data_IF_919771398539
#
_entry.id   IF_919771398539
#
_cell.length_a   1.000
_cell.length_b   1.000
_cell.length_c   1.000
_cell.angle_alpha   90.00
_cell.angle_beta   90.00
_cell.angle_gamma   90.00
#
_symmetry.space_group_name_H-M   'P 1'
#
loop_
_entity.id
_entity.type
_entity.pdbx_description
1 polymer ?
#
# COMPACT_ATOMS: atom_id res chain seq x y z
N UNK A 1 11.00 -15.91 -17.10
CA UNK A 1 11.37 -16.30 -15.55
C UNK A 1 9.97 -16.25 -14.64
N UNK A 2 9.53 -17.16 -13.73
CA UNK A 2 8.15 -17.16 -13.16
C UNK A 2 7.79 -15.96 -12.79
N UNK A 3 6.51 -16.39 -13.34
CA UNK A 3 4.86 -15.35 -12.64
C UNK A 3 5.55 -15.04 -11.00
N UNK A 4 5.50 -13.51 -10.88
CA UNK A 4 5.83 -12.74 -9.36
C UNK A 4 4.44 -12.78 -8.95
N UNK A 5 3.83 -12.55 -7.58
CA UNK A 5 3.22 -12.33 -7.04
C UNK A 5 3.42 -11.48 -5.83
N UNK A 6 2.81 -10.34 -5.76
CA UNK A 6 2.44 -9.74 -4.10
C UNK A 6 1.23 -10.11 -3.51
N UNK A 7 1.36 -9.80 -2.72
CA UNK A 7 -0.19 -9.74 -1.72
C UNK A 7 0.07 -9.20 -0.51
N UNK A 8 -0.92 -8.08 -0.45
CA UNK A 8 -1.12 -7.15 0.44
C UNK A 8 -2.20 -7.63 1.37
N UNK A 9 -2.25 -7.50 2.47
CA UNK A 9 -3.12 -8.15 3.77
C UNK A 9 -2.82 -6.93 4.65
N UNK A 10 -3.91 -6.28 5.21
CA UNK A 10 -4.29 -5.54 5.33
C UNK A 10 -5.18 -6.03 7.05
N UNK A 11 -4.81 -5.46 8.30
CA UNK A 11 -5.39 -5.96 9.49
C UNK A 11 -6.00 -4.26 9.71
N UNK A 12 -6.86 -4.20 9.75
CA UNK A 12 -7.75 -3.07 10.33
C UNK A 12 -8.54 -3.35 11.24
N UNK A 13 -7.80 -2.53 12.57
CA UNK A 13 -8.01 -2.35 13.23
C UNK A 13 -8.44 -1.04 13.75
N UNK A 14 -8.84 -0.48 12.67
CA UNK A 14 -9.65 0.79 12.85
C UNK A 14 -11.42 0.62 12.99
N UNK A 15 -12.59 1.29 13.45
CA UNK A 15 -13.36 1.17 13.22
C UNK A 15 -13.85 1.98 11.48
N UNK A 16 -13.21 2.34 10.88
CA UNK A 16 -13.20 2.67 9.67
C UNK A 16 -13.13 1.17 8.36
N UNK A 17 -13.97 1.02 7.75
CA UNK A 17 -13.70 0.54 6.24
C UNK A 17 -12.45 0.76 5.66
N UNK A 18 -11.33 0.11 5.21
CA UNK A 18 -10.01 0.38 4.17
C UNK A 18 -10.91 -0.72 3.09
N UNK A 19 -11.23 0.49 1.80
CA UNK A 19 -11.11 0.15 0.49
C UNK A 19 -10.21 0.59 -0.57
N UNK A 20 -9.99 -0.49 -1.46
CA UNK A 20 -9.28 -0.84 -2.30
C UNK A 20 -9.59 0.26 -3.77
N UNK A 21 -8.88 1.40 -3.93
CA UNK A 21 -8.78 2.48 -5.46
C UNK A 21 -8.77 1.64 -6.31
N UNK A 22 -7.10 0.93 -6.49
CA UNK A 22 -6.71 0.82 -7.74
C UNK A 22 -5.03 0.35 -7.28
N UNK A 23 -4.13 0.16 -8.81
CA UNK A 23 -2.77 0.52 -8.55
C UNK A 23 -2.37 0.94 -9.90
N UNK A 24 -1.31 1.40 -9.68
CA UNK A 24 -0.40 2.34 -10.99
C UNK A 24 0.70 1.73 -10.89
N UNK A 25 2.03 1.05 -12.24
CA UNK A 25 2.28 0.91 -12.43
C UNK A 25 3.29 1.94 -12.23
N UNK A 26 4.53 1.77 -11.82
CA UNK A 26 5.64 3.39 -11.64
C UNK A 26 6.80 3.23 -12.54
N UNK A 27 7.29 1.34 -12.78
CA UNK A 27 8.59 1.49 -14.06
C UNK A 27 8.54 -0.37 -14.08
N UNK A 28 9.22 -0.66 -14.53
CA UNK A 28 9.71 -1.53 -14.94
C UNK A 28 8.87 -2.37 -16.70
N UNK A 29 9.27 -3.60 -16.76
CA UNK A 29 8.40 -3.88 -17.76
C UNK A 29 8.05 -5.51 -17.43
N UNK A 30 7.08 -5.97 -18.43
CA UNK A 30 6.15 -7.20 -18.09
C UNK A 30 4.52 -6.65 -17.98
N UNK A 31 3.50 -7.63 -17.94
CA UNK A 31 1.97 -7.12 -17.40
C UNK A 31 1.48 -7.77 -16.02
N UNK A 32 0.68 -6.23 -15.67
CA UNK A 32 0.15 -6.65 -13.86
C UNK A 32 -1.33 -7.20 -14.21
N UNK A 33 -1.56 -7.82 -13.66
CA UNK A 33 -2.60 -7.98 -13.14
C UNK A 33 -2.97 -7.84 -11.64
N UNK A 34 -4.15 -7.35 -11.20
CA UNK A 34 -4.45 -6.80 -10.03
C UNK A 34 -6.10 -7.23 -9.76
N UNK A 35 -6.46 -7.90 -8.43
CA UNK A 35 -7.04 -8.33 -7.93
C UNK A 35 -7.30 -7.37 -6.32
N UNK A 36 -8.30 -6.12 -6.68
CA UNK A 36 -8.58 -5.80 -4.87
C UNK A 36 -9.76 -5.98 -4.15
N UNK A 37 -9.38 -5.87 -2.84
CA UNK A 37 -10.69 -6.19 -2.34
C UNK A 37 -10.52 -5.05 -0.79
N UNK A 38 -11.98 -4.74 -0.54
CA UNK A 38 -11.99 -4.02 0.74
C UNK A 38 -11.91 -4.73 2.15
N UNK A 39 -11.50 -3.86 2.76
CA UNK A 39 -11.67 -4.72 3.82
C UNK A 39 -11.95 -3.98 5.14
N UNK A 40 -12.98 -4.65 5.78
CA UNK A 40 -14.15 -4.01 6.79
C UNK A 40 -13.42 -3.74 8.00
N UNK A 41 -13.92 -2.96 9.02
CA UNK A 41 -13.60 -2.33 9.95
C UNK A 41 -13.28 -3.71 10.81
N UNK A 42 -12.12 -3.62 11.94
CA UNK A 42 -12.07 -4.44 13.07
C UNK A 42 -11.50 -5.99 12.45
N UNK A 43 -11.46 -6.10 11.02
CA UNK A 43 -10.88 -7.48 10.62
C UNK A 43 -9.31 -7.87 9.38
N UNK A 44 -9.12 -8.63 9.62
CA UNK A 44 -8.18 -9.32 8.69
C UNK A 44 -8.73 -9.60 7.64
N UNK A 45 -8.25 -9.36 5.93
CA UNK A 45 -8.41 -9.95 4.82
C UNK A 45 -7.56 -9.28 3.82
N UNK A 46 -7.54 -10.30 2.90
CA UNK A 46 -6.29 -9.50 1.65
C UNK A 46 -7.16 -8.19 1.05
N UNK A 47 -6.13 -7.24 1.12
CA UNK A 47 -6.58 -5.81 0.52
C UNK A 47 -6.35 -6.25 -1.27
N UNK A 48 -5.11 -6.30 -1.07
CA UNK A 48 -5.08 -6.65 -3.02
C UNK A 48 -3.77 -8.03 -3.22
N UNK A 49 -3.85 -8.60 -4.12
CA UNK A 49 -3.12 -9.48 -4.90
C UNK A 49 -2.77 -9.10 -6.42
N UNK A 50 -1.50 -9.00 -6.30
CA UNK A 50 -0.83 -8.22 -7.68
C UNK A 50 0.27 -9.36 -8.53
N UNK A 51 0.02 -9.66 -9.88
CA UNK A 51 0.69 -10.68 -10.38
C UNK A 51 1.34 -10.17 -11.56
N UNK A 52 2.51 -10.51 -11.68
CA UNK A 52 3.48 -10.31 -12.94
C UNK A 52 3.81 -11.05 -13.86
N UNK A 53 3.57 -10.75 -15.10
CA UNK A 53 4.35 -12.03 -16.14
C UNK A 53 5.10 -11.31 -17.11
N UNK A 54 5.49 -12.33 -17.28
CA UNK A 54 6.31 -11.63 -18.96
C UNK A 54 7.29 -10.46 -18.20
N UNK A 55 8.44 -10.12 -18.80
CA UNK A 55 9.09 -9.27 -18.54
C UNK A 55 11.20 -9.83 -18.14
N UNK A 56 11.66 -9.11 -17.74
CA UNK A 56 13.20 -9.41 -16.99
C UNK A 56 13.75 -8.50 -16.11
N UNK A 57 12.70 -6.79 -16.16
CA UNK A 57 13.61 -6.18 -14.93
C UNK A 57 12.65 -6.52 -13.76
N UNK A 58 12.73 -5.60 -12.43
CA UNK A 58 12.07 -5.22 -11.54
C UNK A 58 10.71 -4.50 -11.93
N UNK A 59 9.54 -4.40 -11.39
CA UNK A 59 8.47 -4.03 -11.46
C UNK A 59 7.65 -3.27 -10.26
N UNK A 60 7.82 -1.95 -10.54
CA UNK A 60 7.51 -1.19 -9.01
C UNK A 60 6.29 -0.99 -8.70
N UNK A 61 5.15 -1.14 -8.43
CA UNK A 61 4.01 -0.52 -8.18
C UNK A 61 3.03 0.23 -7.07
N UNK A 62 2.64 1.15 -7.17
CA UNK A 62 1.59 1.91 -5.93
C UNK A 62 0.59 1.12 -5.64
N UNK A 63 0.19 0.41 -4.77
CA UNK A 63 -1.29 0.47 -4.55
C UNK A 63 -2.14 1.44 -3.68
N UNK A 64 -3.48 1.81 -3.44
CA UNK A 64 -4.09 2.80 -2.95
C UNK A 64 -5.25 2.45 -2.44
N UNK A 65 -5.25 2.35 -1.31
CA UNK A 65 -6.29 2.11 -0.04
C UNK A 65 -6.96 3.07 0.26
N UNK A 66 -8.03 3.60 -0.15
CA UNK A 66 -9.14 4.84 0.87
C UNK A 66 -9.24 4.51 2.29
N UNK A 67 -8.88 5.48 3.30
CA UNK A 67 -9.43 4.79 4.29
C UNK A 67 -10.44 6.05 5.14
N UNK A 68 -12.17 5.46 5.20
CA UNK A 68 -13.13 5.99 5.26
C UNK A 68 -12.76 6.75 6.90
N UNK A 69 -13.54 8.16 6.55
CA UNK A 69 -12.85 9.04 7.56
C UNK A 69 -11.34 9.84 7.44
N UNK A 70 -10.47 9.75 6.44
CA UNK A 70 -9.08 10.11 6.23
C UNK A 70 -9.38 11.19 5.08
N UNK A 71 -8.84 12.14 4.68
CA UNK A 71 -8.70 12.70 4.10
C UNK A 71 -7.19 12.29 3.14
N UNK A 72 -6.80 11.12 3.64
CA UNK A 72 -5.55 10.81 2.82
C UNK A 72 -6.21 9.25 2.74
N UNK A 73 -5.39 8.87 1.27
CA UNK A 73 -5.12 7.51 1.32
C UNK A 73 -3.92 6.71 1.52
N UNK A 74 -3.79 5.87 1.68
CA UNK A 74 -2.85 4.72 2.39
C UNK A 74 -2.73 4.43 0.96
N UNK A 75 -0.95 4.71 0.69
CA UNK A 75 -0.23 3.71 -0.66
C UNK A 75 0.25 2.94 -0.13
N UNK A 76 0.64 1.50 -0.46
CA UNK A 76 1.39 0.93 -0.57
C UNK A 76 1.89 0.87 -1.69
N UNK A 77 4.16 0.85 -1.93
CA UNK A 77 4.93 0.96 -2.03
C UNK A 77 5.30 -0.27 -2.05
N UNK A 78 5.40 -1.06 -3.50
CA UNK A 78 6.56 -2.52 -3.80
C UNK A 78 6.86 -2.13 -5.04
N UNK A 79 8.01 -3.14 -4.61
CA UNK A 79 9.49 -3.53 -5.65
C UNK A 79 9.02 -4.90 -5.81
N UNK A 80 8.59 -5.18 -6.86
CA UNK A 80 9.08 -6.85 -7.39
C UNK A 80 10.17 -6.99 -8.45
N UNK A 81 11.20 -7.41 -8.11
CA UNK A 81 12.12 -7.82 -8.99
C UNK A 81 12.79 -9.00 -8.87
N UNK A 82 13.44 -9.28 -9.11
CA UNK A 82 14.64 -10.31 -9.03
C UNK A 82 15.99 -9.62 -9.28
N UNK A 83 16.12 -8.76 -9.47
CA UNK A 83 17.57 -7.93 -10.01
C UNK A 83 17.90 -7.32 -8.95
N UNK A 84 16.98 -6.64 -8.01
CA UNK A 84 17.52 -6.10 -6.56
C UNK A 84 18.44 -6.69 -5.70
N UNK A 85 19.18 -7.47 -5.88
CA UNK A 85 19.93 -8.49 -5.48
C UNK A 85 18.90 -9.60 -4.43
N UNK A 86 17.67 -9.30 -4.59
CA UNK A 86 16.71 -9.47 -3.49
C UNK A 86 15.74 -9.32 -2.79
N UNK A 87 16.02 -7.46 -2.71
CA UNK A 87 15.57 -6.75 -1.19
C UNK A 87 14.35 -6.37 -2.63
N UNK A 88 13.26 -6.96 -2.08
CA UNK A 88 12.00 -6.64 -2.37
C UNK A 88 11.90 -5.33 -1.18
N UNK A 89 11.25 -4.25 -1.40
CA UNK A 89 11.13 -2.86 -0.81
C UNK A 89 9.37 -2.75 -0.76
N UNK A 90 8.77 -2.91 0.33
CA UNK A 90 7.46 -2.35 0.91
C UNK A 90 7.76 -1.22 2.06
N UNK A 91 7.23 0.11 1.24
CA UNK A 91 7.09 0.90 1.92
C UNK A 91 5.62 1.84 2.05
N UNK A 92 5.32 2.57 3.34
CA UNK A 92 4.22 3.27 3.20
C UNK A 92 3.73 4.27 3.12
N UNK A 93 2.67 5.15 2.62
CA UNK A 93 2.29 6.19 3.41
C UNK A 93 0.85 6.98 3.74
N UNK A 94 0.82 8.01 3.58
CA UNK A 94 -0.64 8.21 3.56
C UNK A 94 -0.40 10.14 2.92
N UNK A 95 -1.02 9.62 1.59
CA UNK A 95 -1.27 10.81 0.69
C UNK A 95 -2.16 11.30 0.24
N UNK A 96 -2.46 12.87 0.11
CA UNK A 96 -3.63 13.43 -0.57
C UNK A 96 -4.67 12.63 -1.63
N UNK A 97 -5.91 12.50 -0.78
CA UNK A 97 -6.86 11.92 -1.93
C UNK A 97 -6.70 12.00 -3.54
N UNK A 98 -6.93 13.80 -3.18
CA UNK A 98 -6.81 14.22 -4.86
C UNK A 98 -5.59 13.67 -5.94
N UNK A 99 -4.52 13.14 -5.26
CA UNK A 99 -3.60 12.40 -6.18
C UNK A 99 -3.78 10.94 -6.86
N UNK A 100 -3.96 11.40 -7.92
CA UNK A 100 -4.71 10.51 -8.96
C UNK A 100 -3.24 9.57 -8.45
N UNK A 101 -3.89 7.82 -9.41
CA UNK A 101 -2.68 6.88 -9.27
C UNK A 101 -2.06 6.95 -10.64
N UNK A 102 -2.77 8.01 -11.59
CA UNK A 102 -1.97 8.28 -12.56
C UNK A 102 -0.47 9.07 -12.43
N UNK A 103 -1.02 9.93 -11.65
CA UNK A 103 0.19 11.04 -10.98
C UNK A 103 2.00 10.63 -10.19
N UNK A 104 1.18 9.16 -9.77
CA UNK A 104 1.84 8.90 -8.58
C UNK A 104 3.20 8.44 -9.54
N UNK A 105 3.00 7.80 -10.70
CA UNK A 105 4.57 7.21 -11.01
C UNK A 105 5.72 8.25 -11.04
N UNK A 106 5.42 9.17 -11.63
CA UNK A 106 6.39 10.35 -11.77
C UNK A 106 6.95 11.01 -10.14
N UNK A 107 5.98 10.79 -9.57
CA UNK A 107 6.57 11.42 -8.02
C UNK A 107 7.00 10.54 -6.82
N UNK A 108 7.07 8.76 -7.44
CA UNK A 108 7.61 7.81 -6.59
C UNK A 108 8.86 7.51 -7.05
N UNK A 109 9.38 8.10 -8.48
CA UNK A 109 10.52 7.62 -8.95
C UNK A 109 11.28 8.83 -8.80
N UNK A 110 10.84 10.06 -9.02
CA UNK A 110 11.63 11.28 -9.12
C UNK A 110 11.57 11.90 -7.58
N UNK A 111 11.12 11.73 -7.11
CA UNK A 111 10.78 12.48 -5.77
C UNK A 111 9.97 11.52 -4.67
N UNK A 112 10.66 10.64 -4.18
CA UNK A 112 9.84 9.51 -3.62
C UNK A 112 9.72 10.10 -1.56
N UNK A 113 10.50 10.86 -1.52
CA UNK A 113 10.84 11.62 -0.48
C UNK A 113 9.82 12.75 0.39
N UNK A 114 9.23 13.30 -1.19
CA UNK A 114 7.83 14.04 -1.05
C UNK A 114 6.35 13.35 -0.77
N UNK A 115 6.76 11.99 -1.15
CA UNK A 115 5.43 11.13 -0.83
C UNK A 115 5.33 10.92 1.08
N UNK A 116 6.58 10.86 1.57
CA UNK A 116 6.75 10.50 3.26
C UNK A 116 6.80 9.38 2.90
N UNK A 117 7.14 7.98 2.27
CA UNK A 117 7.21 6.61 2.28
C UNK A 117 8.70 6.19 3.45
N UNK A 118 8.08 5.45 4.14
CA UNK A 118 8.70 4.65 5.18
C UNK A 118 8.37 3.49 5.22
N UNK A 119 9.55 2.72 5.28
CA UNK A 119 9.58 1.33 5.81
C UNK A 119 9.05 0.82 7.12
N UNK A 120 8.35 1.78 8.15
CA UNK A 120 8.28 1.09 9.41
C UNK A 120 6.40 2.04 9.35
N UNK A 121 6.26 3.70 9.49
CA UNK A 121 4.92 3.91 10.27
C UNK A 121 4.77 4.68 9.33
N UNK A 122 3.61 5.07 9.11
CA UNK A 122 2.96 6.36 8.42
C UNK A 122 1.65 7.03 9.59
N UNK A 123 1.28 8.39 9.68
CA UNK A 123 -0.04 8.51 10.81
C UNK A 123 -0.13 9.64 9.40
N UNK A 124 -1.76 9.83 9.65
CA UNK A 124 -2.67 10.41 8.91
C UNK A 124 -3.94 10.82 10.16
N UNK A 125 -3.98 12.40 9.86
CA UNK A 125 -5.31 12.48 10.58
C UNK A 125 -6.61 12.13 10.04
N UNK A 126 -7.69 11.93 10.75
CA UNK A 126 -9.26 11.79 10.37
C UNK A 126 -10.10 11.85 11.71
N UNK A 127 -11.10 11.83 11.08
CA UNK A 127 -12.26 12.21 11.63
C UNK A 127 -13.70 11.11 11.52
N UNK A 128 -14.03 10.05 12.57
CA UNK A 128 -14.95 9.05 12.55
C UNK A 128 -15.91 9.71 13.30
N UNK A 129 -17.28 9.65 13.21
CA UNK A 129 -18.28 9.96 13.59
C UNK A 129 -18.29 11.31 14.37
N UNK A 130 -17.93 12.12 14.58
CA UNK A 130 -17.54 13.71 14.51
C UNK A 130 -16.56 13.84 15.41
N UNK A 131 -15.78 12.56 15.40
CA UNK A 131 -14.16 12.50 16.86
C UNK A 131 -13.15 12.65 15.72
N UNK A 132 -12.61 13.49 16.08
CA UNK A 132 -10.87 13.87 15.77
C UNK A 132 -10.21 12.65 16.20
N UNK A 133 -9.39 12.31 15.20
CA UNK A 133 -8.12 11.40 16.09
C UNK A 133 -7.20 10.71 14.76
N UNK A 134 -6.30 10.11 15.23
CA UNK A 134 -4.96 9.89 14.31
C UNK A 134 -5.49 8.49 13.58
N UNK A 135 -5.15 7.77 12.48
CA UNK A 135 -4.69 6.81 11.49
C UNK A 135 -3.46 6.80 11.64
N UNK A 136 -3.30 5.73 12.06
CA UNK A 136 -1.51 4.87 12.02
C UNK A 136 -1.30 3.21 11.38
N UNK A 137 -0.76 3.52 10.64
CA UNK A 137 -0.35 2.61 9.59
C UNK A 137 1.01 2.15 9.71
N UNK A 138 1.20 0.41 9.81
CA UNK A 138 2.28 0.27 10.53
C UNK A 138 2.45 -0.92 9.26
N UNK A 139 4.15 -1.17 8.84
CA UNK A 139 4.21 -2.51 8.13
C UNK A 139 4.76 -3.45 8.93
N UNK A 140 3.78 -4.33 9.41
CA UNK A 140 4.17 -5.03 10.44
C UNK A 140 5.23 -6.50 9.79
N UNK A 141 5.13 -6.78 8.82
CA UNK A 141 5.44 -7.76 7.84
C UNK A 141 5.91 -8.09 6.82
N UNK A 142 7.17 -8.42 6.30
CA UNK A 142 7.20 -8.57 5.40
C UNK A 142 7.92 -9.80 4.68
N UNK A 143 7.74 -11.14 3.88
CA UNK A 143 8.37 -12.00 3.98
C UNK A 143 9.51 -12.52 2.68
N UNK A 144 9.49 -11.38 1.64
CA UNK A 144 10.66 -10.91 1.08
C UNK A 144 10.83 -12.51 0.16
N UNK A 145 9.58 -13.10 0.27
CA UNK A 145 9.99 -14.92 -0.55
C UNK A 145 9.53 -14.47 -2.32
N UNK A 146 10.29 -15.46 -3.36
CA UNK A 146 10.42 -15.24 -4.63
C UNK A 146 9.65 -16.30 -5.25
N UNK A 147 9.04 -17.13 -5.52
CA UNK A 147 8.49 -15.30 -6.55
C UNK A 147 7.20 -15.06 -5.74
N UNK A 148 6.49 -15.70 -4.84
CA UNK A 148 5.33 -15.50 -4.25
C UNK A 148 5.68 -14.61 -2.78
N UNK A 149 5.38 -13.69 -2.60
CA UNK A 149 5.82 -12.32 -1.36
C UNK A 149 4.19 -12.32 -0.79
N UNK A 150 4.70 -11.78 0.33
CA UNK A 150 3.16 -11.29 0.93
C UNK A 150 3.72 -10.18 1.64
N UNK A 151 3.19 -8.95 1.97
CA UNK A 151 2.91 -7.80 3.21
C UNK A 151 1.91 -8.24 3.94
N UNK A 152 2.13 -7.58 4.83
CA UNK A 152 1.04 -7.18 6.16
C UNK A 152 1.21 -5.98 6.71
N UNK A 153 0.14 -4.93 6.40
CA UNK A 153 -0.31 -3.21 6.54
C UNK A 153 -1.30 -3.53 7.70
N UNK A 154 -1.01 -3.40 9.09
CA UNK A 154 -1.86 -2.50 10.21
C UNK A 154 -2.29 -1.49 9.94
N UNK A 155 -3.39 -0.86 10.35
CA UNK A 155 -4.34 0.49 10.13
C UNK A 155 -4.87 0.27 11.30
N UNK A 156 -4.28 1.46 12.04
CA UNK A 156 -5.59 1.74 13.71
C UNK A 156 -5.89 3.13 13.49
N UNK A 157 -6.63 3.33 14.57
CA UNK A 157 -7.51 4.56 14.45
C UNK A 157 -7.28 5.00 16.39
N UNK A 158 -7.15 6.32 16.67
CA UNK A 158 -6.82 6.77 17.77
C UNK A 158 -7.30 8.08 17.91
N UNK A 159 -8.71 7.77 18.84
CA UNK A 159 -9.25 9.08 19.04
C UNK A 159 -8.47 9.70 20.13
N UNK A 160 -8.75 11.45 19.62
CA UNK A 160 -8.45 11.82 20.94
C UNK A 160 -9.31 11.81 22.50
N UNK A 161 -8.40 11.56 23.66
CA UNK A 161 -9.52 11.50 24.67
C UNK A 161 -9.80 13.02 24.53
N UNK A 162 -10.96 13.96 25.07
CA UNK A 162 -10.70 15.39 25.05
C UNK A 162 -10.80 15.35 26.23
#
# INVERSE_FOLDING_TARGET
MAPYTMKIEIQNRSPSKIAYVGNARLGGDGYVSSTGYNVDAQSTAEGASLSKGGGHEGLFIATLFSVFGSSKNLLVWSSMSAASGGKVIVQIAFIDADKSVTSLPDTCYNRPESLGLTSDKADAWGTIDGEDGAFHATLESYDGKYPDSACTVSVRYWGMVR
#
